data_IF_233137588908
#
_entry.id   IF_233137588908
#
_cell.length_a   1.000
_cell.length_b   1.000
_cell.length_c   1.000
_cell.angle_alpha   90.00
_cell.angle_beta   90.00
_cell.angle_gamma   90.00
#
_symmetry.space_group_name_H-M   'P 1'
#
loop_
_entity.id
_entity.type
_entity.pdbx_description
1 polymer ?
#
# COMPACT_ATOMS: atom_id res chain seq x y z
N UNK A 1 13.54 39.34 -69.65
CA UNK A 1 14.02 39.77 -68.11
C UNK A 1 13.43 38.69 -67.24
N UNK A 2 13.78 37.57 -66.80
CA UNK A 2 12.89 37.06 -65.51
C UNK A 2 13.34 37.23 -64.48
N UNK A 3 12.12 37.24 -63.51
CA UNK A 3 12.25 37.48 -62.06
C UNK A 3 12.40 36.17 -61.35
N UNK A 4 13.51 35.84 -60.95
CA UNK A 4 13.66 34.78 -59.85
C UNK A 4 13.17 35.17 -58.35
N UNK A 5 12.05 33.79 -57.75
CA UNK A 5 11.67 34.22 -56.76
C UNK A 5 12.83 34.09 -55.78
N UNK A 6 12.84 34.90 -54.12
CA UNK A 6 13.55 34.47 -53.29
C UNK A 6 12.39 34.48 -52.12
N UNK A 7 11.91 33.61 -51.49
CA UNK A 7 10.80 33.67 -50.42
C UNK A 7 11.50 32.24 -49.53
N UNK A 8 12.83 31.22 -50.15
CA UNK A 8 12.99 29.82 -49.19
C UNK A 8 13.65 30.20 -47.82
N UNK A 9 14.43 31.11 -47.96
CA UNK A 9 14.96 31.39 -46.33
C UNK A 9 14.17 31.44 -45.25
N UNK A 10 13.31 32.64 -45.13
CA UNK A 10 12.57 32.88 -43.76
C UNK A 10 11.63 31.32 -43.76
N UNK A 11 11.90 29.85 -44.52
CA UNK A 11 10.94 28.99 -44.01
C UNK A 11 11.95 28.42 -43.37
N UNK A 12 13.18 28.17 -43.12
CA UNK A 12 14.25 27.68 -42.45
C UNK A 12 14.58 28.11 -40.95
N UNK A 13 14.39 29.64 -41.04
CA UNK A 13 14.30 30.36 -39.37
C UNK A 13 13.31 29.85 -38.37
N UNK A 14 12.43 29.91 -38.72
CA UNK A 14 11.13 29.58 -38.05
C UNK A 14 10.95 28.08 -37.20
N UNK A 15 11.73 27.62 -38.15
CA UNK A 15 11.46 25.62 -37.78
C UNK A 15 12.95 25.95 -36.59
N UNK A 16 13.74 26.41 -36.68
CA UNK A 16 15.14 26.24 -35.81
C UNK A 16 14.53 26.61 -34.59
N UNK A 17 14.10 27.98 -34.32
CA UNK A 17 13.34 28.17 -33.21
C UNK A 17 12.24 27.16 -32.56
N UNK A 18 11.29 26.99 -33.22
CA UNK A 18 10.87 25.68 -32.60
C UNK A 18 11.34 24.60 -31.88
N UNK A 19 12.33 24.17 -32.40
CA UNK A 19 12.99 22.96 -32.35
C UNK A 19 13.91 23.13 -30.52
N UNK A 20 14.77 24.58 -30.35
CA UNK A 20 14.98 24.61 -29.08
C UNK A 20 14.53 25.52 -28.13
N UNK A 21 12.88 25.42 -28.28
CA UNK A 21 12.11 25.49 -27.33
C UNK A 21 11.58 24.62 -26.81
N UNK A 22 11.52 23.46 -27.46
CA UNK A 22 10.66 21.66 -27.26
C UNK A 22 12.43 21.37 -26.23
N UNK A 23 13.29 21.07 -26.57
CA UNK A 23 14.50 21.04 -25.78
C UNK A 23 14.79 21.54 -24.53
N UNK A 24 13.90 22.54 -24.10
CA UNK A 24 14.31 23.30 -22.74
C UNK A 24 12.64 22.24 -22.07
N UNK A 25 11.94 22.03 -22.48
CA UNK A 25 10.40 22.02 -21.79
C UNK A 25 11.21 20.14 -21.49
N UNK A 26 11.76 19.53 -22.40
CA UNK A 26 12.19 18.20 -21.78
C UNK A 26 13.35 17.67 -21.13
N UNK A 27 13.94 18.87 -20.66
CA UNK A 27 15.33 19.30 -19.77
C UNK A 27 14.47 19.35 -18.09
N UNK A 28 13.46 19.78 -18.01
CA UNK A 28 12.84 20.07 -16.33
C UNK A 28 12.37 19.13 -16.12
N UNK A 29 13.57 18.57 -15.00
CA UNK A 29 13.31 17.44 -13.75
C UNK A 29 13.16 15.95 -14.11
N UNK A 30 13.43 15.60 -15.04
CA UNK A 30 14.26 13.89 -14.36
C UNK A 30 15.58 14.29 -13.42
N UNK A 31 15.18 14.94 -11.98
CA UNK A 31 16.20 15.09 -11.13
C UNK A 31 15.86 13.56 -10.81
N UNK A 32 16.57 12.28 -11.55
CA UNK A 32 16.70 11.14 -10.82
C UNK A 32 17.52 11.43 -9.90
N UNK A 33 17.16 11.63 -8.63
CA UNK A 33 17.35 11.82 -6.85
C UNK A 33 17.24 10.32 -7.61
N UNK A 34 18.88 9.40 -6.83
CA UNK A 34 18.63 8.10 -6.61
C UNK A 34 17.57 7.92 -5.45
N UNK A 35 16.23 7.62 -6.33
CA UNK A 35 15.49 6.90 -5.36
C UNK A 35 15.96 5.49 -4.67
N UNK A 36 16.19 5.30 -3.84
CA UNK A 36 16.45 4.35 -3.18
C UNK A 36 15.55 3.20 -3.26
N UNK A 37 16.27 2.16 -4.08
CA UNK A 37 15.08 1.37 -4.74
C UNK A 37 14.11 0.66 -3.83
N UNK A 38 13.00 0.82 -3.50
CA UNK A 38 12.33 0.80 -2.38
C UNK A 38 11.41 -0.27 -2.99
N UNK A 39 11.53 -1.02 -3.96
CA UNK A 39 11.05 -2.51 -4.32
C UNK A 39 11.57 -3.58 -3.33
N UNK A 40 11.40 -4.68 -3.28
CA UNK A 40 11.52 -5.99 -2.57
C UNK A 40 11.20 -6.30 -1.24
N UNK A 41 11.29 -7.15 -0.42
CA UNK A 41 10.12 -7.97 0.29
C UNK A 41 10.71 -7.09 1.65
N UNK A 42 9.81 -7.04 2.28
CA UNK A 42 10.20 -6.15 3.56
C UNK A 42 9.52 -7.21 4.61
N UNK A 43 9.75 -7.01 6.26
CA UNK A 43 9.34 -7.52 7.46
C UNK A 43 7.92 -6.74 8.21
N UNK A 44 7.26 -7.40 7.96
CA UNK A 44 5.90 -6.73 8.63
C UNK A 44 5.65 -6.39 10.42
N UNK A 45 4.96 -5.61 10.80
CA UNK A 45 5.35 -5.93 12.45
C UNK A 45 3.94 -4.64 11.97
N UNK A 46 2.81 -5.17 12.58
CA UNK A 46 1.76 -4.31 13.40
C UNK A 46 1.75 -4.01 14.61
N UNK A 47 2.21 -3.10 15.31
CA UNK A 47 2.19 -2.22 16.35
C UNK A 47 0.77 -1.69 17.12
N UNK A 48 1.08 -1.38 18.17
CA UNK A 48 -0.23 -0.94 18.88
C UNK A 48 0.20 0.60 18.53
N UNK A 49 -0.77 1.61 18.21
CA UNK A 49 -0.76 2.95 17.45
C UNK A 49 0.31 3.80 18.28
N UNK A 50 1.08 4.62 17.63
CA UNK A 50 2.34 5.37 18.72
C UNK A 50 3.51 4.59 19.63
N UNK A 51 3.29 3.31 19.18
CA UNK A 51 4.31 2.44 19.89
C UNK A 51 5.41 1.66 19.85
N UNK A 52 5.92 0.92 19.58
CA UNK A 52 6.90 -0.17 19.70
C UNK A 52 6.52 -1.55 19.82
N UNK A 53 5.00 -1.93 20.48
CA UNK A 53 5.12 -2.77 21.08
C UNK A 53 3.78 -3.55 20.21
N UNK A 54 3.76 -4.78 19.77
CA UNK A 54 3.26 -5.66 19.00
C UNK A 54 1.44 -5.43 19.10
N UNK A 55 0.45 -5.00 18.41
CA UNK A 55 -0.54 -5.21 18.52
C UNK A 55 -1.22 -6.66 18.34
N UNK A 56 -1.83 -6.94 18.89
CA UNK A 56 -3.34 -8.01 18.92
C UNK A 56 -3.18 -8.82 17.15
N UNK A 57 -3.42 -7.57 16.09
CA UNK A 57 -3.84 -8.06 14.94
C UNK A 57 -2.12 -8.43 14.25
N UNK A 58 -1.07 -8.49 15.10
CA UNK A 58 0.52 -8.90 14.53
C UNK A 58 -0.09 -10.72 14.09
N UNK A 59 -0.88 -11.41 14.93
CA UNK A 59 -1.52 -12.81 14.59
C UNK A 59 -2.19 -12.81 13.07
N UNK A 60 -2.54 -12.26 12.88
CA UNK A 60 -2.73 -12.02 11.20
C UNK A 60 -1.58 -11.79 10.11
N UNK A 61 -0.53 -11.79 10.39
CA UNK A 61 0.52 -11.45 9.55
C UNK A 61 1.26 -13.14 9.01
N UNK A 62 0.83 -13.36 8.01
CA UNK A 62 1.40 -14.43 7.23
C UNK A 62 2.74 -14.58 6.72
N UNK A 63 3.57 -13.79 7.16
CA UNK A 63 4.93 -13.96 6.42
C UNK A 63 5.46 -12.00 5.76
N UNK A 64 6.49 -12.49 5.00
CA UNK A 64 6.78 -10.80 4.66
C UNK A 64 6.25 -10.75 3.51
N UNK A 65 5.95 -8.82 3.65
CA UNK A 65 5.44 -8.22 2.33
C UNK A 65 6.30 -8.40 0.89
N UNK A 66 5.59 -7.85 0.05
CA UNK A 66 6.40 -7.43 -1.04
C UNK A 66 5.75 -5.59 -1.61
N UNK A 67 6.98 -5.17 -1.66
CA UNK A 67 6.65 -3.98 -1.86
C UNK A 67 7.10 -3.86 -3.40
N UNK A 68 6.31 -3.18 -4.15
CA UNK A 68 6.60 -2.79 -5.57
C UNK A 68 6.39 -1.10 -5.95
N UNK A 69 7.17 -0.50 -6.52
CA UNK A 69 7.02 0.97 -7.13
C UNK A 69 5.99 0.71 -8.62
N UNK A 70 5.13 1.30 -8.76
CA UNK A 70 4.42 1.98 -9.93
C UNK A 70 5.37 2.53 -10.82
N UNK A 71 4.88 2.50 -12.76
CA UNK A 71 5.44 3.57 -13.13
C UNK A 71 4.67 4.65 -12.98
N UNK A 72 3.90 5.07 -12.47
CA UNK A 72 3.63 6.73 -11.86
C UNK A 72 4.39 7.30 -10.43
N UNK A 73 5.23 6.12 -10.06
CA UNK A 73 6.28 6.16 -8.76
C UNK A 73 4.85 6.25 -7.67
N UNK A 74 3.67 5.99 -7.25
CA UNK A 74 3.00 5.17 -6.01
C UNK A 74 3.63 3.47 -5.97
N UNK A 75 3.57 3.55 -5.12
CA UNK A 75 3.93 2.40 -4.14
C UNK A 75 2.77 1.26 -3.57
N UNK A 76 3.37 0.16 -4.25
CA UNK A 76 2.19 -1.18 -3.53
C UNK A 76 2.93 -1.94 -3.04
N UNK A 77 2.33 -2.21 -1.62
CA UNK A 77 2.50 -3.03 -0.49
C UNK A 77 1.62 -4.23 -0.16
N UNK A 78 2.04 -5.50 -0.58
CA UNK A 78 1.12 -6.52 -0.28
C UNK A 78 1.73 -7.43 0.52
N UNK A 79 0.67 -7.66 1.69
CA UNK A 79 0.97 -8.18 3.04
C UNK A 79 -0.02 -9.12 2.97
N UNK A 80 0.84 -10.76 2.92
CA UNK A 80 0.04 -11.54 3.21
C UNK A 80 -0.11 -11.99 4.60
N UNK A 81 -1.90 -11.94 4.75
CA UNK A 81 -2.42 -12.06 5.58
C UNK A 81 -3.42 -13.63 5.85
N UNK A 82 -3.31 -13.88 7.42
CA UNK A 82 -4.34 -15.08 7.74
C UNK A 82 -5.34 -14.95 8.53
N UNK A 83 -6.00 -15.82 9.47
CA UNK A 83 -7.21 -15.69 10.41
C UNK A 83 -6.27 -15.11 11.78
N UNK A 84 -7.12 -14.55 12.68
CA UNK A 84 -6.50 -14.40 14.13
C UNK A 84 -7.30 -15.49 14.74
N UNK A 85 -6.35 -16.93 15.10
CA UNK A 85 -7.46 -17.53 15.74
C UNK A 85 -7.10 -17.51 17.16
N UNK A 86 -8.32 -18.19 17.49
CA UNK A 86 -8.13 -18.58 19.20
C UNK A 86 -7.53 -16.89 20.03
N UNK A 87 -8.37 -15.85 19.62
CA UNK A 87 -8.29 -14.68 20.08
C UNK A 87 -9.41 -14.65 21.31
N UNK A 88 -8.73 -14.31 22.42
CA UNK A 88 -9.64 -13.81 23.89
C UNK A 88 -9.58 -12.65 24.28
N UNK A 89 -10.51 -11.48 23.82
CA UNK A 89 -10.92 -10.61 24.23
C UNK A 89 -10.43 -9.98 24.98
N UNK A 90 -11.18 -10.81 26.51
CA UNK A 90 -10.88 -10.88 27.62
C UNK A 90 -10.96 -11.68 28.07
N UNK A 91 -10.00 -12.37 29.43
CA UNK A 91 -9.55 -13.68 30.03
C UNK A 91 -10.78 -14.48 30.54
N UNK A 92 -12.06 -14.07 30.12
CA UNK A 92 -13.39 -14.66 30.80
C UNK A 92 -14.53 -14.70 30.05
N UNK A 93 -13.99 -14.37 28.48
CA UNK A 93 -14.77 -14.44 27.32
C UNK A 93 -14.36 -16.00 26.59
N UNK A 94 -15.49 -16.15 25.86
CA UNK A 94 -14.87 -17.27 24.93
C UNK A 94 -14.51 -16.79 23.94
N UNK A 95 -12.96 -17.78 23.24
CA UNK A 95 -11.99 -17.83 22.03
C UNK A 95 -13.03 -17.45 20.90
N UNK A 96 -12.58 -16.59 20.14
CA UNK A 96 -13.28 -15.94 19.02
C UNK A 96 -11.76 -16.09 17.77
N UNK A 97 -12.48 -16.49 16.82
CA UNK A 97 -12.20 -16.18 15.34
C UNK A 97 -11.78 -15.02 14.79
N UNK A 98 -10.71 -14.04 14.19
CA UNK A 98 -10.82 -12.59 13.81
C UNK A 98 -10.48 -12.60 12.66
N UNK A 99 -11.18 -11.89 11.85
CA UNK A 99 -10.73 -11.93 10.37
C UNK A 99 -10.97 -10.57 9.91
N UNK A 100 -9.50 -10.05 9.35
CA UNK A 100 -9.39 -8.60 9.10
C UNK A 100 -10.28 -8.69 7.67
N UNK A 101 -11.39 -7.28 7.23
CA UNK A 101 -12.32 -7.21 5.37
C UNK A 101 -11.74 -6.07 5.35
N UNK A 102 -10.70 -5.52 6.35
CA UNK A 102 -10.59 -3.98 5.25
C UNK A 102 -9.76 -3.17 5.78
N UNK A 103 -8.89 -2.12 5.55
CA UNK A 103 -8.21 -1.14 6.30
C UNK A 103 -8.27 0.33 5.39
N UNK A 104 -8.14 1.13 6.56
CA UNK A 104 -8.31 2.52 5.98
C UNK A 104 -7.03 3.24 6.23
N UNK A 105 -6.35 3.30 5.28
CA UNK A 105 -4.42 3.65 5.41
C UNK A 105 -4.97 5.42 5.35
N UNK A 106 -4.19 6.27 6.17
CA UNK A 106 -4.10 7.32 5.66
C UNK A 106 -3.78 7.86 4.65
N UNK A 107 -3.82 8.38 3.08
CA UNK A 107 -3.35 9.28 2.35
C UNK A 107 -2.80 8.13 1.26
N UNK A 108 -3.86 6.89 0.94
CA UNK A 108 -3.86 5.52 0.28
C UNK A 108 -4.84 5.01 -0.23
N UNK A 109 -5.29 3.81 -0.51
CA UNK A 109 -6.16 2.94 -0.35
C UNK A 109 -5.89 1.77 -0.26
N UNK A 110 -6.69 1.03 0.30
CA UNK A 110 -6.43 -0.87 0.53
C UNK A 110 -7.39 -1.19 0.34
N UNK A 111 -7.61 -2.58 0.22
CA UNK A 111 -8.30 -3.90 0.01
C UNK A 111 -7.79 -5.11 0.24
N UNK A 112 -8.43 -6.05 0.10
CA UNK A 112 -8.06 -7.51 0.57
C UNK A 112 -8.41 -7.97 -1.61
N UNK A 113 -7.31 -8.93 -1.59
CA UNK A 113 -7.36 -9.65 -2.32
C UNK A 113 -7.07 -11.13 -2.33
N UNK A 114 -6.72 -11.94 -3.54
CA UNK A 114 -6.31 -13.26 -3.23
C UNK A 114 -6.92 -14.09 -2.17
N UNK A 115 -8.21 -14.00 -2.12
CA UNK A 115 -8.87 -14.31 -1.02
C UNK A 115 -8.77 -16.31 -1.44
N UNK A 116 -8.60 -16.81 -0.32
CA UNK A 116 -8.35 -18.28 -0.40
C UNK A 116 -9.77 -18.73 0.51
N UNK A 117 -10.62 -19.10 0.61
CA UNK A 117 -11.78 -19.45 1.51
C UNK A 117 -13.13 -18.47 1.18
N UNK A 118 -13.50 -18.64 2.30
CA UNK A 118 -14.59 -17.40 2.13
C UNK A 118 -14.30 -16.20 2.53
N UNK A 119 -15.69 -15.35 1.86
CA UNK A 119 -15.36 -13.64 1.81
C UNK A 119 -15.28 -13.13 2.99
N UNK A 120 -15.97 -13.66 4.21
CA UNK A 120 -16.10 -13.18 5.37
C UNK A 120 -14.83 -14.11 6.58
N UNK A 121 -14.87 -15.18 5.79
CA UNK A 121 -14.30 -16.60 6.94
C UNK A 121 -12.99 -17.13 5.76
N UNK A 122 -11.97 -16.14 5.49
CA UNK A 122 -10.55 -17.22 4.60
C UNK A 122 -9.69 -17.45 5.67
N UNK A 123 -9.16 -18.82 4.87
CA UNK A 123 -7.99 -19.02 5.43
C UNK A 123 -7.19 -18.62 5.35
N UNK A 124 -6.62 -17.72 4.04
CA UNK A 124 -5.55 -16.68 3.71
C UNK A 124 -6.05 -15.87 2.96
N UNK A 125 -5.73 -14.48 3.15
CA UNK A 125 -6.05 -13.29 2.06
C UNK A 125 -4.54 -11.99 1.89
N UNK A 126 -4.51 -11.85 0.54
CA UNK A 126 -3.57 -10.58 0.45
C UNK A 126 -4.26 -9.17 0.80
N UNK A 127 -3.67 -8.56 2.02
CA UNK A 127 -3.48 -6.85 2.13
C UNK A 127 -3.02 -6.20 1.09
N UNK A 128 -3.70 -5.54 0.22
CA UNK A 128 -3.02 -4.81 -0.92
C UNK A 128 -3.37 -3.14 -0.48
N UNK A 129 -2.12 -2.39 -0.33
CA UNK A 129 -2.37 -0.94 -0.06
C UNK A 129 -1.38 -0.36 -1.12
N UNK A 130 -1.96 0.75 -1.84
CA UNK A 130 -1.54 1.47 -2.26
C UNK A 130 -0.77 3.01 -2.04
N UNK A 131 -0.25 3.49 -2.03
CA UNK A 131 0.22 4.66 -1.47
C UNK A 131 1.01 5.31 -2.64
N UNK A 132 0.60 6.82 -2.62
CA UNK A 132 1.85 7.46 -3.42
C UNK A 132 2.98 7.53 -3.45
N UNK A 133 3.43 7.11 -2.26
CA UNK A 133 4.72 7.07 -2.08
C UNK A 133 5.35 6.38 -0.89
N UNK A 134 6.33 5.55 -0.63
CA UNK A 134 6.87 4.89 0.68
C UNK A 134 6.97 5.87 1.82
N UNK A 135 6.59 5.90 3.14
CA UNK A 135 6.77 6.52 3.98
C UNK A 135 7.99 6.65 4.53
N UNK A 136 9.04 7.27 4.65
CA UNK A 136 10.44 7.66 4.68
C UNK A 136 10.75 7.44 6.17
N UNK A 137 10.30 6.79 6.93
CA UNK A 137 10.57 5.68 8.28
C UNK A 137 10.06 4.58 8.00
N UNK A 138 9.28 4.29 6.83
CA UNK A 138 8.80 2.67 6.67
C UNK A 138 7.46 2.47 7.64
N UNK A 139 6.70 3.28 7.67
CA UNK A 139 5.75 3.13 8.70
C UNK A 139 4.21 3.60 8.15
N UNK A 140 3.58 2.92 8.31
CA UNK A 140 1.75 3.55 8.14
C UNK A 140 1.43 3.78 9.36
N UNK A 141 1.31 5.04 9.94
CA UNK A 141 0.73 5.41 11.46
C UNK A 141 -1.23 5.56 11.00
N UNK A 142 -1.32 5.10 12.68
CA UNK A 142 -3.41 5.55 12.62
C UNK A 142 -4.03 4.73 11.43
N UNK A 143 -3.52 3.04 11.30
CA UNK A 143 -4.28 2.21 10.31
C UNK A 143 -5.14 1.43 10.74
N UNK A 144 -6.65 1.75 10.32
CA UNK A 144 -7.58 1.47 11.41
C UNK A 144 -8.02 0.24 10.51
N UNK A 145 -8.43 -0.81 10.98
CA UNK A 145 -8.51 -2.35 10.41
C UNK A 145 -10.16 -2.11 10.57
N UNK A 146 -11.02 -3.06 9.42
CA UNK A 146 -12.30 -3.88 10.21
C UNK A 146 -11.91 -4.94 10.48
N UNK A 147 -12.97 -5.51 11.54
CA UNK A 147 -13.08 -6.47 11.91
C UNK A 147 -14.36 -6.96 12.03
N UNK A 148 -14.26 -9.06 11.92
CA UNK A 148 -15.40 -9.71 12.10
C UNK A 148 -14.41 -10.60 12.91
N UNK A 149 -15.56 -11.11 14.07
CA UNK A 149 -15.31 -12.06 14.88
C UNK A 149 -16.58 -12.79 15.24
N UNK A 150 -16.01 -14.44 15.23
CA UNK A 150 -16.72 -15.07 14.94
C UNK A 150 -16.56 -16.82 16.46
N UNK A 151 -17.23 -17.09 16.81
CA UNK A 151 -16.77 -18.06 18.23
C UNK A 151 -15.68 -19.25 17.18
N UNK A 152 -14.71 -19.00 18.37
CA UNK A 152 -13.76 -20.04 17.63
C UNK A 152 -14.44 -21.49 16.92
N UNK A 153 -13.77 -21.87 15.68
CA UNK A 153 -14.33 -22.94 14.90
C UNK A 153 -15.88 -22.72 14.87
N UNK A 154 -16.19 -22.01 14.38
CA UNK A 154 -17.88 -21.63 14.62
C UNK A 154 -18.71 -20.36 13.32
N UNK A 155 -19.36 -20.57 12.96
CA UNK A 155 -19.97 -20.18 12.04
C UNK A 155 -20.79 -19.08 12.87
N UNK A 156 -20.74 -18.84 14.10
CA UNK A 156 -21.08 -17.79 14.59
C UNK A 156 -21.05 -16.64 14.67
N UNK A 157 -21.57 -15.41 14.42
CA UNK A 157 -20.44 -13.62 14.57
C UNK A 157 -21.04 -13.98 16.07
N UNK A 158 -19.70 -13.57 16.64
CA UNK A 158 -19.47 -12.96 18.02
C UNK A 158 -20.26 -11.74 18.51
N UNK A 159 -21.52 -11.89 19.15
CA UNK A 159 -22.27 -10.85 19.36
C UNK A 159 -22.00 -9.27 19.87
N UNK A 160 -20.61 -9.65 20.80
CA UNK A 160 -20.31 -8.43 21.94
C UNK A 160 -19.48 -7.69 21.30
N UNK A 161 -18.67 -7.45 20.23
CA UNK A 161 -17.32 -6.38 19.66
C UNK A 161 -17.87 -6.50 17.89
N UNK A 162 -18.95 -6.44 18.22
CA UNK A 162 -19.15 -6.24 15.89
C UNK A 162 -18.95 -4.48 15.82
N UNK A 163 -17.84 -4.21 16.74
CA UNK A 163 -17.73 -2.49 16.26
C UNK A 163 -16.16 -2.15 16.65
N UNK A 164 -15.62 -2.99 17.37
CA UNK A 164 -13.94 -2.82 16.64
C UNK A 164 -13.36 -2.94 15.71
N UNK A 165 -13.13 -1.53 15.40
CA UNK A 165 -12.03 -0.70 14.55
C UNK A 165 -10.75 -0.29 15.05
N UNK A 166 -9.57 -1.65 15.29
CA UNK A 166 -8.81 -1.31 15.98
C UNK A 166 -7.77 -1.02 15.17
N UNK A 167 -7.19 0.26 15.58
CA UNK A 167 -6.42 1.41 15.10
C UNK A 167 -5.07 0.61 15.64
N UNK A 168 -3.91 0.79 14.51
CA UNK A 168 -2.63 0.30 14.48
C UNK A 168 -1.41 0.64 13.60
N UNK A 169 -0.09 0.41 14.10
CA UNK A 169 0.84 0.93 12.92
C UNK A 169 1.03 0.22 12.20
N UNK A 170 1.13 0.16 10.93
CA UNK A 170 2.17 -1.07 9.95
C UNK A 170 3.63 -0.56 9.96
N UNK A 171 4.89 -1.15 10.82
CA UNK A 171 6.21 -0.82 10.17
C UNK A 171 6.41 -2.08 8.86
N UNK A 172 7.23 -1.12 8.35
CA UNK A 172 7.80 -2.10 7.08
C UNK A 172 9.14 -2.07 7.20
N UNK A 173 9.96 -3.33 7.39
CA UNK A 173 11.53 -3.25 7.09
C UNK A 173 11.96 -4.26 5.79
N UNK A 174 13.00 -3.17 5.46
CA UNK A 174 13.59 -3.97 4.11
C UNK A 174 14.14 -5.22 4.36
N UNK A 175 14.00 -6.44 3.83
CA UNK A 175 14.98 -7.34 4.13
C UNK A 175 16.02 -7.16 3.49
N UNK A 176 17.33 -7.90 3.63
CA UNK A 176 18.65 -7.27 3.34
C UNK A 176 18.96 -8.58 2.55
#
# INVERSE_FOLDING_TARGET
MTATKNNSIFKKLGALVMAMCLICALAVSASATETADVSGEYRVAFLKEGTTTASMAQDAVNGNATVSENADGSVTILIPIKPIEDYKPMGFLWAADGFIQGLTVSGGTAVLQNIVGDQVRYDSANLVITLPAMPSDGTLSGVTASLKLFYADSATEYPFVSQMDPTFDIQLTKVA
#
